data_IF_991442197863
#
_entry.id   IF_991442197863
#
_cell.length_a   1.000
_cell.length_b   1.000
_cell.length_c   1.000
_cell.angle_alpha   90.00
_cell.angle_beta   90.00
_cell.angle_gamma   90.00
#
_symmetry.space_group_name_H-M   'P 1'
#
loop_
_entity.id
_entity.type
_entity.pdbx_description
1 polymer ?
#
# COMPACT_ATOMS: atom_id res chain seq x y z
N UNK A 1 -29.29 17.32 8.36
CA UNK A 1 -28.18 17.34 8.68
C UNK A 1 -27.67 15.64 9.48
N UNK A 2 -27.00 15.28 8.93
CA UNK A 2 -27.20 13.68 9.37
C UNK A 2 -25.66 14.10 10.44
N UNK A 3 -25.53 13.93 11.68
CA UNK A 3 -24.75 14.08 12.58
C UNK A 3 -23.87 12.69 12.38
N UNK A 4 -22.25 12.96 12.29
CA UNK A 4 -21.04 11.93 12.08
C UNK A 4 -20.67 11.76 13.45
N UNK A 5 -21.29 10.31 14.04
CA UNK A 5 -20.56 9.97 14.91
C UNK A 5 -19.31 9.93 14.97
N UNK A 6 -19.15 10.99 15.96
CA UNK A 6 -17.73 10.43 16.91
C UNK A 6 -17.19 9.46 16.63
N UNK A 7 -16.28 9.17 16.09
CA UNK A 7 -15.23 7.61 16.44
C UNK A 7 -13.79 7.71 17.07
N UNK A 8 -13.01 6.97 17.46
CA UNK A 8 -12.05 6.76 18.69
C UNK A 8 -10.99 6.64 17.65
N UNK A 9 -11.03 6.89 16.42
CA UNK A 9 -10.20 6.32 15.25
C UNK A 9 -9.18 7.63 14.55
N UNK A 10 -8.03 7.50 14.92
CA UNK A 10 -7.17 8.44 14.26
C UNK A 10 -5.78 7.96 13.54
N UNK A 11 -5.69 8.89 12.93
CA UNK A 11 -4.19 8.87 12.09
C UNK A 11 -3.14 9.45 12.60
N UNK A 12 -2.02 9.40 12.37
CA UNK A 12 -1.10 10.51 13.50
C UNK A 12 -0.04 10.82 11.89
N UNK A 13 -0.06 12.06 12.27
CA UNK A 13 0.78 12.31 10.72
C UNK A 13 2.07 12.68 11.18
N UNK A 14 3.02 13.09 9.87
CA UNK A 14 4.37 13.18 9.87
C UNK A 14 4.51 14.30 10.91
N UNK A 15 4.17 15.23 11.28
CA UNK A 15 3.93 16.12 12.14
C UNK A 15 3.85 16.35 13.99
N UNK A 16 3.34 14.97 14.22
CA UNK A 16 2.24 14.07 15.33
C UNK A 16 1.14 14.88 15.50
N UNK A 17 0.20 15.74 14.55
CA UNK A 17 -1.12 16.11 14.67
C UNK A 17 -1.73 14.82 14.15
N UNK A 18 -3.03 14.85 15.22
CA UNK A 18 -3.96 13.93 14.68
C UNK A 18 -5.08 14.23 14.00
N UNK A 19 -5.48 12.99 12.91
CA UNK A 19 -6.47 13.46 12.15
C UNK A 19 -7.46 12.16 12.72
N UNK A 20 -9.12 12.35 12.85
CA UNK A 20 -10.00 11.65 13.15
C UNK A 20 -10.46 11.33 12.02
N UNK A 21 -10.63 9.56 12.01
CA UNK A 21 -11.00 8.97 10.70
C UNK A 21 -12.42 8.71 10.77
N UNK A 22 -13.37 8.82 10.00
CA UNK A 22 -15.18 8.20 9.98
C UNK A 22 -14.98 7.00 9.87
N UNK A 23 -16.22 6.45 10.27
CA UNK A 23 -16.57 5.18 9.85
C UNK A 23 -16.47 4.74 8.26
N UNK A 24 -16.70 6.03 7.16
CA UNK A 24 -17.15 5.62 5.86
C UNK A 24 -15.79 6.05 5.53
N UNK A 25 -14.67 6.53 5.46
CA UNK A 25 -13.93 6.37 5.45
C UNK A 25 -12.81 5.14 5.52
N UNK A 26 -12.99 4.83 7.28
CA UNK A 26 -12.41 3.19 7.54
C UNK A 26 -12.93 1.96 6.29
N UNK A 27 -14.18 2.09 6.02
CA UNK A 27 -14.79 1.54 5.59
C UNK A 27 -14.21 1.14 3.76
N UNK A 28 -14.16 2.30 3.61
CA UNK A 28 -13.64 2.72 1.66
C UNK A 28 -12.22 2.17 2.22
N UNK A 29 -11.22 2.24 3.28
CA UNK A 29 -9.86 1.42 3.02
C UNK A 29 -10.02 -0.05 3.38
N UNK A 30 -11.31 -0.27 3.87
CA UNK A 30 -11.30 -2.06 4.00
C UNK A 30 -11.78 -2.58 2.77
N UNK A 31 -12.63 -1.68 1.27
CA UNK A 31 -13.00 -2.28 0.17
C UNK A 31 -11.94 -2.19 -0.69
N UNK A 32 -10.91 -0.73 -0.64
CA UNK A 32 -10.03 -0.68 -1.58
C UNK A 32 -8.70 -2.03 -1.11
N UNK A 33 -8.82 -2.37 0.12
CA UNK A 33 -7.82 -3.59 0.35
C UNK A 33 -8.02 -4.77 -0.41
N UNK A 34 -9.85 -5.12 0.08
CA UNK A 34 -10.30 -6.07 -0.71
C UNK A 34 -9.90 -6.14 -2.53
N UNK A 35 -10.40 -5.22 -2.55
CA UNK A 35 -10.39 -5.09 -3.92
C UNK A 35 -8.70 -5.49 -4.53
N UNK A 36 -7.99 -4.96 -4.26
CA UNK A 36 -6.25 -5.05 -4.24
C UNK A 36 -6.33 -6.82 -4.04
N UNK A 37 -6.54 -7.19 -2.99
CA UNK A 37 -6.61 -8.63 -2.75
C UNK A 37 -7.31 -9.90 -3.84
N UNK A 38 -8.46 -9.11 -4.18
CA UNK A 38 -9.14 -9.90 -5.50
C UNK A 38 -8.38 -9.88 -7.29
N UNK A 39 -8.09 -8.56 -7.19
CA UNK A 39 -7.71 -8.53 -8.61
C UNK A 39 -6.17 -8.55 -8.50
N UNK A 40 -5.55 -8.29 -7.48
CA UNK A 40 -3.88 -8.39 -7.89
C UNK A 40 -3.32 -9.96 -6.50
N UNK A 41 -4.08 -10.43 -6.21
CA UNK A 41 -4.22 -11.67 -5.22
C UNK A 41 -3.28 -13.03 -5.63
N UNK A 42 -3.52 -12.68 -7.03
CA UNK A 42 -2.85 -14.31 -8.10
C UNK A 42 -1.48 -13.96 -7.79
N UNK A 43 -0.98 -12.76 -8.73
CA UNK A 43 0.00 -12.19 -9.29
C UNK A 43 0.49 -11.24 -9.15
N UNK A 44 0.98 -10.23 -7.97
CA UNK A 44 1.22 -9.27 -7.63
C UNK A 44 2.39 -8.80 -8.51
N UNK A 45 3.43 -9.29 -9.15
CA UNK A 45 4.04 -8.78 -10.47
C UNK A 45 3.96 -8.14 -10.99
N UNK A 46 2.52 -8.11 -12.03
CA UNK A 46 1.61 -7.80 -12.61
C UNK A 46 0.21 -6.70 -12.33
N UNK A 47 0.59 -6.35 -11.11
CA UNK A 47 0.19 -5.61 -10.45
C UNK A 47 -0.92 -4.62 -10.95
N UNK A 48 -2.20 -4.33 -11.02
CA UNK A 48 -2.80 -3.31 -11.86
C UNK A 48 -3.72 -2.20 -10.25
N UNK A 49 -3.30 -1.56 -10.77
CA UNK A 49 -4.01 0.21 -10.08
C UNK A 49 -4.00 1.46 -10.57
N UNK A 50 -5.51 1.56 -11.17
CA UNK A 50 -5.96 2.39 -12.09
C UNK A 50 -5.73 3.59 -11.35
N UNK A 51 -5.11 4.85 -11.83
CA UNK A 51 -5.41 6.53 -11.40
C UNK A 51 -6.41 7.06 -10.63
N UNK A 52 -7.59 6.34 -11.22
CA UNK A 52 -8.63 7.00 -10.73
C UNK A 52 -9.60 6.49 -9.51
N UNK A 53 -8.68 4.93 -8.92
CA UNK A 53 -9.67 4.00 -8.17
C UNK A 53 -8.87 4.53 -7.01
N UNK A 54 -7.62 4.59 -6.44
CA UNK A 54 -7.22 4.44 -5.51
C UNK A 54 -6.79 6.21 -4.99
N UNK A 55 -7.71 6.71 -4.63
CA UNK A 55 -7.54 7.98 -4.69
C UNK A 55 -7.44 8.95 -2.64
N UNK A 56 -7.54 7.59 -2.03
CA UNK A 56 -6.98 8.44 -0.59
C UNK A 56 -5.31 8.37 -0.48
N UNK A 57 -4.71 9.02 0.33
CA UNK A 57 -3.73 8.77 1.19
C UNK A 57 -3.62 7.54 1.74
N UNK A 58 -3.46 6.59 1.15
CA UNK A 58 -2.85 5.04 1.80
C UNK A 58 -1.63 5.13 2.62
N UNK A 59 -0.60 6.02 2.36
CA UNK A 59 0.35 5.81 3.18
C UNK A 59 0.23 6.20 4.62
N UNK A 60 -0.60 7.64 4.64
CA UNK A 60 -1.19 7.78 6.15
C UNK A 60 -1.90 7.10 6.88
N UNK A 61 -2.37 6.23 6.72
CA UNK A 61 -2.88 5.01 6.90
C UNK A 61 -2.44 3.71 7.86
N UNK A 62 -1.26 3.60 7.50
CA UNK A 62 -0.09 2.86 8.33
C UNK A 62 -0.17 3.35 9.79
N UNK A 63 -0.45 4.55 9.85
CA UNK A 63 -0.48 5.30 11.50
C UNK A 63 -1.91 5.47 12.21
N UNK A 64 -2.74 4.57 11.80
CA UNK A 64 -3.92 4.15 12.25
C UNK A 64 -3.86 3.50 13.51
N UNK A 65 -4.16 4.34 14.73
CA UNK A 65 -4.56 4.20 16.39
C UNK A 65 -5.88 4.25 16.44
N UNK A 66 -6.53 3.89 17.46
CA UNK A 66 -7.65 4.05 18.04
C UNK A 66 -8.33 2.69 18.42
N UNK A 67 -9.33 2.90 18.78
CA UNK A 67 -10.30 1.60 18.59
C UNK A 67 -11.34 1.41 17.87
N UNK A 68 -10.74 0.02 17.00
CA UNK A 68 -11.10 -0.54 15.66
C UNK A 68 -10.87 -1.86 15.71
N UNK A 69 -11.31 -2.82 15.02
CA UNK A 69 -11.64 -4.15 14.69
C UNK A 69 -10.66 -4.65 13.66
N UNK A 70 -9.95 -5.33 13.88
CA UNK A 70 -8.91 -6.07 12.27
C UNK A 70 -7.78 -5.00 12.17
N UNK A 71 -7.24 -4.63 13.45
CA UNK A 71 -5.93 -3.52 12.97
C UNK A 71 -5.26 -4.02 12.26
N UNK A 72 -4.55 -5.40 12.07
CA UNK A 72 -3.76 -6.13 11.08
C UNK A 72 -4.13 -6.25 10.12
N UNK A 73 -5.03 -6.11 9.59
CA UNK A 73 -6.07 -6.51 8.26
C UNK A 73 -5.90 -5.06 7.50
N UNK A 74 -6.13 -3.66 8.64
CA UNK A 74 -5.95 -2.42 7.94
C UNK A 74 -4.53 -2.05 7.82
N UNK A 75 -3.52 -1.98 8.77
CA UNK A 75 -2.02 -1.66 8.55
C UNK A 75 -1.40 -2.77 7.33
N UNK A 76 -1.65 -3.81 7.04
CA UNK A 76 -0.94 -4.68 6.54
C UNK A 76 -1.43 -4.55 5.20
N UNK A 77 -2.85 -4.52 5.25
CA UNK A 77 -3.22 -4.29 3.54
C UNK A 77 -3.50 -2.81 3.24
N UNK A 78 -3.01 -1.67 3.69
CA UNK A 78 -2.78 -0.47 3.66
C UNK A 78 -0.87 -0.42 2.93
N UNK A 79 -0.04 -1.38 3.88
CA UNK A 79 1.22 -1.60 3.14
C UNK A 79 1.18 -2.43 1.84
N UNK A 80 0.17 -3.30 1.46
CA UNK A 80 0.20 -3.79 0.45
C UNK A 80 -0.56 -2.86 -1.18
N UNK A 81 -1.69 -2.26 -0.56
CA UNK A 81 -1.74 -1.35 -1.53
C UNK A 81 -0.65 -0.46 -1.87
N UNK A 82 0.40 0.13 -0.88
CA UNK A 82 1.23 0.96 -1.32
C UNK A 82 2.18 0.14 -2.35
N UNK A 83 2.29 -1.02 -2.12
CA UNK A 83 3.25 -2.02 -2.82
C UNK A 83 2.62 -2.14 -4.30
N UNK A 84 1.23 -2.16 -4.19
CA UNK A 84 0.93 -2.38 -5.53
C UNK A 84 1.25 -1.32 -6.37
N UNK A 85 1.14 0.49 -5.63
CA UNK A 85 1.13 1.31 -6.70
C UNK A 85 2.77 1.44 -6.75
N UNK A 86 4.23 0.63 -6.08
CA UNK A 86 4.93 0.91 -6.72
C UNK A 86 5.16 -0.04 -7.52
N UNK A 87 4.39 -1.35 -7.74
CA UNK A 87 4.75 -1.92 -8.73
C UNK A 87 4.48 -1.63 -10.06
N UNK A 88 3.00 -0.72 -10.03
CA UNK A 88 2.85 -0.06 -10.98
C UNK A 88 3.45 1.36 -11.70
N UNK A 89 4.08 1.88 -10.69
CA UNK A 89 4.90 2.80 -10.86
C UNK A 89 6.05 2.48 -11.57
N UNK A 90 7.04 1.43 -11.10
CA UNK A 90 8.20 0.59 -11.76
C UNK A 90 7.82 0.12 -13.42
N UNK A 91 6.52 -0.02 -13.48
CA UNK A 91 6.49 -0.75 -14.46
C UNK A 91 6.11 -0.03 -15.62
N UNK A 92 6.50 0.94 -16.19
CA UNK A 92 6.81 1.77 -17.08
C UNK A 92 5.95 1.53 -18.45
N UNK A 93 6.02 0.05 -19.10
CA UNK A 93 5.65 0.08 -20.33
C UNK A 93 4.01 -0.27 -20.44
N UNK A 94 3.84 -0.78 -18.87
CA UNK A 94 2.39 -1.16 -18.56
C UNK A 94 1.82 -0.12 -17.45
N UNK A 95 2.16 0.29 -17.14
CA UNK A 95 2.20 0.78 -15.58
C UNK A 95 1.69 2.82 -15.48
N UNK A 96 1.70 2.74 -14.19
CA UNK A 96 1.12 4.56 -14.12
C UNK A 96 2.25 5.19 -13.63
N UNK A 97 2.62 5.95 -13.37
CA UNK A 97 3.52 7.33 -13.00
C UNK A 97 2.72 8.13 -11.88
N UNK A 98 1.48 8.39 -12.32
CA UNK A 98 0.32 9.13 -11.57
C UNK A 98 -0.30 8.42 -10.17
N UNK A 99 0.16 7.07 -10.00
CA UNK A 99 -0.52 6.47 -9.16
C UNK A 99 -0.35 7.01 -7.64
N UNK A 100 0.35 7.85 -7.53
CA UNK A 100 0.34 8.36 -6.33
C UNK A 100 -0.07 10.19 -6.41
N UNK A 101 -0.84 10.21 -7.28
CA UNK A 101 -1.44 11.64 -7.74
C UNK A 101 -0.22 12.51 -7.97
N UNK A 102 -0.33 13.67 -6.85
CA UNK A 102 0.82 15.13 -6.52
C UNK A 102 1.63 14.66 -6.08
N UNK A 103 1.80 13.67 -4.75
CA UNK A 103 2.30 13.59 -3.51
C UNK A 103 3.80 12.83 -4.35
N UNK A 104 4.97 13.42 -3.53
CA UNK A 104 6.23 13.08 -3.93
C UNK A 104 6.51 11.91 -2.98
N UNK A 105 7.16 10.84 -4.02
CA UNK A 105 8.09 9.54 -3.25
C UNK A 105 8.56 9.81 -2.11
N UNK A 106 8.96 10.87 -2.05
CA UNK A 106 9.72 10.90 -0.46
C UNK A 106 8.80 11.81 0.73
N UNK A 107 7.91 12.48 0.09
CA UNK A 107 6.79 12.53 1.23
C UNK A 107 6.46 11.52 2.01
N UNK A 108 6.09 10.37 1.35
CA UNK A 108 5.20 9.48 1.48
C UNK A 108 6.30 7.97 1.87
N UNK A 109 7.70 8.05 2.00
CA UNK A 109 8.55 7.21 2.45
C UNK A 109 8.49 7.32 4.05
N UNK A 110 8.77 8.89 4.58
CA UNK A 110 8.63 9.00 5.75
C UNK A 110 7.48 8.19 6.19
N UNK A 111 6.21 8.38 5.87
CA UNK A 111 5.27 7.62 6.65
C UNK A 111 5.77 6.56 6.80
N UNK A 112 6.15 5.38 5.73
CA UNK A 112 6.80 4.18 5.74
C UNK A 112 7.97 3.80 6.64
N UNK A 113 8.82 5.09 6.87
CA UNK A 113 10.01 4.76 8.12
C UNK A 113 9.08 4.99 9.37
N UNK A 114 8.27 5.47 9.52
CA UNK A 114 8.00 5.91 10.69
C UNK A 114 6.90 5.32 11.10
N UNK A 115 5.95 3.76 10.14
CA UNK A 115 5.31 2.76 10.45
C UNK A 115 5.75 1.56 11.75
N UNK A 116 5.36 1.59 12.91
CA UNK A 116 5.94 0.90 13.98
C UNK A 116 5.48 -0.48 13.17
N UNK A 117 6.23 -1.33 13.06
CA UNK A 117 5.92 -2.51 12.74
C UNK A 117 5.52 -3.72 13.90
N UNK A 118 4.54 -4.45 14.02
CA UNK A 118 4.38 -4.91 15.22
C UNK A 118 4.39 -6.62 15.23
N UNK A 119 4.99 -6.94 14.34
CA UNK A 119 5.41 -8.62 13.55
C UNK A 119 6.63 -8.59 12.82
N UNK A 120 7.28 -9.28 12.39
CA UNK A 120 8.19 -10.33 11.98
C UNK A 120 7.75 -9.90 10.41
N UNK A 121 6.50 -10.12 10.01
CA UNK A 121 6.14 -10.09 8.72
C UNK A 121 5.57 -8.76 8.31
N UNK A 122 5.00 -7.75 9.17
CA UNK A 122 5.32 -6.54 9.30
C UNK A 122 6.67 -5.80 9.10
N UNK A 123 7.76 -6.46 9.63
CA UNK A 123 8.92 -5.54 9.36
C UNK A 123 9.59 -5.76 7.88
N UNK A 124 9.45 -7.10 7.42
CA UNK A 124 9.61 -8.06 6.46
C UNK A 124 9.09 -6.80 5.26
N UNK A 125 7.44 -6.70 5.34
CA UNK A 125 6.80 -6.03 4.47
C UNK A 125 7.39 -4.43 4.29
N UNK A 126 7.41 -3.72 4.94
CA UNK A 126 7.98 -2.76 5.57
C UNK A 126 9.51 -2.60 4.57
N UNK A 127 10.21 -3.04 4.62
CA UNK A 127 11.40 -3.08 4.37
C UNK A 127 11.16 -3.44 2.52
N UNK A 128 10.61 -4.44 2.25
CA UNK A 128 10.29 -4.41 0.51
C UNK A 128 9.40 -3.27 0.34
N UNK A 129 8.71 -2.65 1.20
CA UNK A 129 8.30 -1.16 0.31
C UNK A 129 9.43 -0.15 0.25
N UNK A 130 10.37 -0.34 1.25
CA UNK A 130 11.21 0.65 0.82
C UNK A 130 12.35 0.49 0.21
N UNK A 131 12.34 -0.90 -0.87
CA UNK A 131 13.03 -1.50 -1.20
C UNK A 131 13.09 -0.92 -2.52
N UNK A 132 11.38 -0.88 -2.60
CA UNK A 132 10.28 -0.54 -3.83
C UNK A 132 10.68 0.97 -3.91
N UNK A 133 10.47 1.90 -3.12
CA UNK A 133 10.52 3.18 -3.05
C UNK A 133 12.15 3.58 -3.62
N UNK A 134 13.20 2.54 -3.08
CA UNK A 134 14.73 3.05 -3.49
C UNK A 134 14.42 2.59 -4.73
N UNK A 135 13.84 1.86 -5.41
CA UNK A 135 13.95 1.98 -6.83
C UNK A 135 12.89 2.47 -8.21
N UNK A 136 11.75 3.00 -7.63
CA UNK A 136 10.80 3.65 -7.77
C UNK A 136 11.90 5.25 -8.00
N UNK A 137 12.35 5.85 -7.19
CA UNK A 137 13.15 6.73 -6.79
C UNK A 137 14.83 6.95 -8.21
N UNK A 138 15.02 5.83 -8.47
CA UNK A 138 15.92 6.18 -9.59
C UNK A 138 14.92 6.22 -10.88
N UNK A 139 13.82 6.19 -11.42
CA UNK A 139 13.01 6.39 -12.68
C UNK A 139 13.35 7.70 -12.89
N UNK A 140 13.61 7.97 -14.20
CA UNK A 140 14.11 9.21 -14.68
C UNK A 140 12.87 9.44 -15.52
N UNK A 141 12.61 11.02 -15.93
CA UNK A 141 11.47 11.11 -16.80
C UNK A 141 12.29 11.07 -18.54
N UNK A 142 13.53 10.21 -18.90
CA UNK A 142 14.20 9.38 -19.65
C UNK A 142 13.98 8.37 -19.95
N UNK A 143 13.44 7.52 -18.72
CA UNK A 143 12.98 6.14 -18.58
C UNK A 143 11.17 6.17 -19.00
N UNK A 144 10.87 6.83 -19.02
CA UNK A 144 9.15 6.92 -18.67
C UNK A 144 9.02 7.40 -20.47
N UNK A 145 10.20 8.16 -20.63
CA UNK A 145 9.64 8.87 -21.89
C UNK A 145 10.41 7.50 -23.32
N UNK A 146 11.39 6.71 -22.86
CA UNK A 146 11.49 5.83 -23.65
C UNK A 146 10.50 4.48 -24.03
N UNK A 147 9.55 4.84 -23.00
CA UNK A 147 8.38 3.42 -22.81
C UNK A 147 9.35 2.22 -22.76
N UNK A 148 10.04 1.54 -21.91
CA UNK A 148 10.51 0.40 -21.93
C UNK A 148 10.72 -0.05 -20.74
N UNK A 149 10.78 -1.35 -21.02
CA UNK A 149 10.99 -1.97 -19.43
C UNK A 149 12.12 -1.40 -18.42
N UNK A 150 11.91 -0.86 -17.54
CA UNK A 150 12.74 -0.33 -16.51
C UNK A 150 13.82 -1.37 -15.91
N UNK A 151 15.18 -0.91 -15.81
CA UNK A 151 16.21 -2.56 -15.32
C UNK A 151 16.64 -1.35 -13.81
N UNK A 152 16.92 -2.03 -13.04
CA UNK A 152 17.46 -1.60 -11.46
C UNK A 152 18.18 -2.65 -11.34
N UNK A 153 19.52 -2.69 -10.72
CA UNK A 153 20.25 -3.69 -9.93
C UNK A 153 19.25 -4.78 -8.94
N UNK A 154 18.15 -3.85 -8.29
CA UNK A 154 17.45 -4.56 -7.10
C UNK A 154 16.43 -5.13 -7.51
N UNK A 155 16.13 -4.74 -9.04
CA UNK A 155 14.28 -5.37 -9.43
C UNK A 155 14.44 -7.14 -9.22
N UNK A 156 15.52 -7.81 -9.31
CA UNK A 156 14.78 -8.76 -9.43
C UNK A 156 14.75 -9.37 -7.65
N UNK A 157 15.87 -8.51 -7.01
CA UNK A 157 15.41 -8.92 -5.86
C UNK A 157 14.21 -8.46 -4.89
N UNK A 158 13.81 -7.47 -5.64
CA UNK A 158 12.18 -7.17 -5.58
C UNK A 158 11.06 -7.59 -5.70
N UNK A 159 11.04 -8.10 -7.33
CA UNK A 159 10.28 -8.83 -7.73
C UNK A 159 10.45 -10.59 -7.26
N UNK A 160 11.43 -11.21 -6.50
CA UNK A 160 11.45 -12.48 -5.99
C UNK A 160 10.78 -12.32 -4.73
N UNK A 161 10.63 -11.29 -4.36
CA UNK A 161 9.95 -11.82 -2.88
C UNK A 161 8.29 -10.98 -2.53
N UNK A 162 7.81 -11.14 -4.07
CA UNK A 162 6.36 -10.47 -4.09
C UNK A 162 5.18 -11.70 -3.75
N UNK A 163 5.72 -13.14 -4.01
CA UNK A 163 5.13 -14.43 -4.06
C UNK A 163 4.91 -14.76 -2.45
N UNK A 164 5.90 -14.52 -1.51
CA UNK A 164 5.88 -14.26 -0.22
C UNK A 164 4.72 -13.37 0.46
N UNK A 165 4.69 -12.19 -0.43
CA UNK A 165 3.22 -11.08 0.27
C UNK A 165 2.19 -12.12 -0.11
N UNK A 166 1.93 -12.08 -1.45
CA UNK A 166 0.80 -13.11 -2.22
C UNK A 166 0.34 -13.79 -0.88
N UNK A 167 1.28 -14.98 -0.46
CA UNK A 167 0.91 -16.27 0.30
C UNK A 167 0.48 -15.76 1.53
N UNK A 168 1.58 -15.02 2.28
CA UNK A 168 2.07 -14.96 3.46
C UNK A 168 0.61 -13.62 4.04
N UNK A 169 0.18 -12.70 3.03
CA UNK A 169 -1.09 -11.62 4.03
C UNK A 169 -2.34 -12.21 2.77
N UNK A 170 -2.58 -12.54 1.48
CA UNK A 170 -3.70 -11.71 0.48
C UNK A 170 -3.99 -13.80 0.81
N UNK A 171 -3.61 -14.43 0.58
CA UNK A 171 -4.16 -15.96 0.26
C UNK A 171 -4.26 -16.69 1.44
N UNK A 172 -3.48 -15.72 2.76
CA UNK A 172 -3.42 -16.22 4.22
C UNK A 172 -5.35 -15.77 4.77
N UNK A 173 -5.26 -14.29 4.34
CA UNK A 173 -6.90 -14.17 4.78
C UNK A 173 -7.73 -14.46 3.87
N UNK A 174 -7.65 -14.95 2.62
CA UNK A 174 -9.19 -15.90 2.33
C UNK A 174 -9.40 -17.11 2.73
N UNK A 175 -7.95 -17.79 3.37
CA UNK A 175 -8.11 -19.13 4.24
C UNK A 175 -8.52 -18.63 4.87
N UNK A 176 -8.81 -17.49 5.64
CA UNK A 176 -8.94 -17.52 7.15
C UNK A 176 -10.68 -17.33 6.83
N UNK A 177 -10.72 -16.81 5.89
CA UNK A 177 -12.62 -16.20 5.45
C UNK A 177 -13.23 -18.03 5.23
N UNK A 178 -12.77 -18.58 4.78
CA UNK A 178 -12.86 -19.94 4.21
C UNK A 178 -13.54 -20.77 5.93
N UNK A 179 -12.68 -20.65 6.68
CA UNK A 179 -12.56 -21.43 7.90
C UNK A 179 -13.97 -21.29 8.50
N UNK A 180 -14.22 -20.30 8.28
CA UNK A 180 -15.32 -19.71 9.09
C UNK A 180 -16.82 -19.66 8.41
N UNK A 181 -16.73 -20.64 7.51
CA UNK A 181 -17.72 -20.74 7.24
C UNK A 181 -18.42 -22.80 7.28
#
# INVERSE_FOLDING_TARGET
MIQMQETDIYIEKTDGTQRQISWIELNQIKKDILWIFDQNGKELSNAFVPEYSFNLPYWEYTTLTGTYDQKPFYQEGTLIIILCMLIEYIDIPGGNQLVFGNTELQSIIVYIKQFNAESPNQTLLKELIILGFSIAASVTKEDIARNEYFTHLKLEEFYSKLPWVSNTFIQAYYKSQIEYI
#
